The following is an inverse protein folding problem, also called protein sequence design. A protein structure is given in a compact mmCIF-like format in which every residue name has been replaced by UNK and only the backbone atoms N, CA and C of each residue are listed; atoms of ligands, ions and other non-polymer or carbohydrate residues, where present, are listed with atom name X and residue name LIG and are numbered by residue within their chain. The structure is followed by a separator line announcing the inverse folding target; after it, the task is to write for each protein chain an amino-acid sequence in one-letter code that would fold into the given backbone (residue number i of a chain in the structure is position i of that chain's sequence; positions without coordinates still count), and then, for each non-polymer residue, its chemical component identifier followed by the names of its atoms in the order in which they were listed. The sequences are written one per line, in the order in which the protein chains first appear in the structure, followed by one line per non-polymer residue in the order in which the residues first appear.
data_IF_351946286682
#
_entry.id   IF_351946286682
#
_cell.length_a   1.000
_cell.length_b   1.000
_cell.length_c   1.000
_cell.angle_alpha   90.00
_cell.angle_beta   90.00
_cell.angle_gamma   90.00
#
_symmetry.space_group_name_H-M   'P 1'
#
loop_
_entity.id
_entity.type
_entity.pdbx_description
1 polymer ?
#
# COMPACT_ATOMS: atom_id res chain seq x y z
N UNK A 1 -13.86 9.33 28.53
CA UNK A 1 -14.06 8.22 27.44
C UNK A 1 -14.67 8.44 25.86
N UNK A 2 -13.77 8.80 24.99
CA UNK A 2 -14.57 9.38 23.82
C UNK A 2 -15.81 8.37 23.24
N UNK A 3 -16.19 8.94 22.43
CA UNK A 3 -17.31 8.40 21.80
C UNK A 3 -17.04 7.25 21.56
N UNK A 4 -15.90 6.94 20.37
CA UNK A 4 -15.13 6.17 19.50
C UNK A 4 -15.20 4.66 20.67
N UNK A 5 -14.74 5.33 22.01
CA UNK A 5 -14.40 4.53 22.75
C UNK A 5 -15.30 3.35 23.13
N UNK A 6 -16.34 4.01 23.79
CA UNK A 6 -17.59 3.98 24.07
C UNK A 6 -17.96 2.68 23.08
N UNK A 7 -18.01 2.88 21.91
CA UNK A 7 -18.74 2.48 20.78
C UNK A 7 -18.28 0.90 20.85
N UNK A 8 -16.33 1.23 20.82
CA UNK A 8 -15.59 0.05 20.73
C UNK A 8 -15.29 -1.19 21.80
N UNK A 9 -16.57 -0.81 23.12
CA UNK A 9 -16.98 -1.49 24.01
C UNK A 9 -18.72 -1.81 23.93
N UNK A 10 -18.94 -1.56 22.92
CA UNK A 10 -20.85 -2.19 22.46
C UNK A 10 -21.59 -1.92 23.52
N UNK A 11 -21.31 -0.55 24.28
CA UNK A 11 -21.96 0.05 25.06
C UNK A 11 -23.34 0.75 24.62
N UNK A 12 -24.51 0.64 25.42
CA UNK A 12 -25.71 1.23 25.06
C UNK A 12 -26.17 2.16 24.83
N UNK A 13 -24.92 3.08 25.66
CA UNK A 13 -24.81 4.29 25.00
C UNK A 13 -24.33 4.67 23.16
N UNK A 14 -24.33 3.90 22.65
CA UNK A 14 -23.69 4.16 21.13
C UNK A 14 -24.96 4.18 20.50
N UNK A 15 -26.16 3.86 21.02
CA UNK A 15 -27.49 3.36 20.32
C UNK A 15 -28.36 5.19 20.72
N UNK A 16 -27.74 5.99 21.64
CA UNK A 16 -28.29 6.99 22.14
C UNK A 16 -27.70 8.05 21.60
N UNK A 17 -26.32 8.07 20.90
CA UNK A 17 -25.54 9.10 20.17
C UNK A 17 -26.06 9.03 18.87
N UNK A 18 -26.60 7.79 18.12
CA UNK A 18 -27.62 7.52 17.01
C UNK A 18 -28.96 8.55 16.88
N UNK A 19 -29.66 9.22 17.66
CA UNK A 19 -30.87 9.65 17.95
C UNK A 19 -30.52 11.04 18.24
N UNK A 20 -29.52 11.59 18.68
CA UNK A 20 -28.76 12.88 18.76
C UNK A 20 -28.34 13.70 17.27
N UNK A 21 -27.76 12.54 16.55
CA UNK A 21 -26.58 13.10 15.36
C UNK A 21 -28.35 13.16 14.71
N UNK A 22 -28.57 14.73 14.25
CA UNK A 22 -29.52 14.57 13.31
C UNK A 22 -29.18 15.28 11.84
N UNK A 23 -28.12 15.99 11.88
CA UNK A 23 -27.59 16.56 10.29
C UNK A 23 -26.82 15.69 9.95
N UNK A 24 -26.82 15.22 8.80
CA UNK A 24 -26.24 14.40 8.07
C UNK A 24 -25.30 15.21 7.37
N UNK A 25 -25.69 16.21 7.25
CA UNK A 25 -24.54 17.57 6.25
C UNK A 25 -23.39 17.76 7.15
N UNK A 26 -23.52 18.35 8.26
CA UNK A 26 -22.77 18.41 9.34
C UNK A 26 -21.92 17.17 9.73
N UNK A 27 -22.36 15.96 9.95
CA UNK A 27 -21.41 14.91 10.24
C UNK A 27 -20.78 14.35 8.68
N UNK A 28 -21.22 14.61 7.68
CA UNK A 28 -20.42 14.00 6.47
C UNK A 28 -19.15 15.19 6.38
N UNK A 29 -19.54 16.32 6.91
CA UNK A 29 -18.24 17.17 6.61
C UNK A 29 -17.03 17.20 7.61
N UNK A 30 -17.51 16.71 9.01
CA UNK A 30 -16.50 16.31 9.87
C UNK A 30 -15.84 15.24 10.04
N UNK A 31 -16.76 14.15 9.30
CA UNK A 31 -15.76 12.63 8.75
C UNK A 31 -14.91 13.46 7.26
N UNK A 32 -15.47 14.15 6.57
CA UNK A 32 -14.42 14.45 5.66
C UNK A 32 -13.03 15.19 6.11
N UNK A 33 -13.38 15.85 7.16
CA UNK A 33 -12.18 16.71 8.20
C UNK A 33 -11.00 15.79 8.72
N UNK A 34 -11.86 14.62 9.30
CA UNK A 34 -11.00 13.62 9.64
C UNK A 34 -10.20 12.82 8.98
N UNK A 35 -10.65 12.31 7.82
CA UNK A 35 -10.01 12.14 6.63
C UNK A 35 -8.82 12.54 6.11
N UNK A 36 -9.25 14.04 5.67
CA UNK A 36 -7.85 14.92 5.42
C UNK A 36 -7.43 15.40 6.71
N UNK A 37 -7.53 15.73 7.99
CA UNK A 37 -6.27 15.49 8.71
C UNK A 37 -5.27 14.35 8.88
N UNK A 38 -6.26 13.31 8.79
CA UNK A 38 -5.27 11.98 8.46
C UNK A 38 -4.55 11.59 7.51
N UNK A 39 -4.79 12.42 6.43
CA UNK A 39 -3.89 12.31 5.04
C UNK A 39 -2.14 13.54 5.14
N UNK A 40 -2.45 14.45 6.11
CA UNK A 40 -2.04 15.17 6.49
C UNK A 40 -0.64 14.80 7.69
N UNK A 41 -1.54 13.97 8.31
CA UNK A 41 -0.12 13.36 9.47
C UNK A 41 0.76 12.52 8.62
N UNK A 42 1.93 13.00 8.25
CA UNK A 42 3.43 11.76 8.39
C UNK A 42 3.71 10.87 8.75
N UNK A 43 4.08 11.45 10.53
CA UNK A 43 4.75 11.23 11.32
C UNK A 43 4.61 10.52 12.79
N UNK A 44 3.00 11.15 12.76
CA UNK A 44 2.77 10.59 14.41
C UNK A 44 0.97 9.34 13.87
N UNK A 45 1.38 8.03 13.70
CA UNK A 45 0.75 7.37 13.66
C UNK A 45 -0.23 7.22 14.15
N UNK A 46 0.03 7.52 16.22
CA UNK A 46 -1.24 7.52 17.13
C UNK A 46 -2.52 8.29 16.38
N UNK A 47 -2.49 9.62 15.99
CA UNK A 47 -2.99 10.80 15.69
C UNK A 47 -3.96 10.03 14.54
N UNK A 48 -2.65 9.95 13.72
CA UNK A 48 -3.63 9.14 12.17
C UNK A 48 -4.34 8.32 12.12
N UNK A 49 -4.13 7.33 13.54
CA UNK A 49 -5.20 6.15 13.33
C UNK A 49 -5.92 6.85 14.38
N UNK A 50 -6.47 7.36 15.46
CA UNK A 50 -7.12 8.41 16.57
C UNK A 50 -8.51 8.87 15.26
N UNK A 51 -7.59 9.82 14.17
CA UNK A 51 -8.52 10.36 13.14
C UNK A 51 -9.30 9.20 12.34
N UNK A 52 -8.86 8.50 11.86
CA UNK A 52 -9.44 7.39 11.23
C UNK A 52 -10.36 6.32 11.96
N UNK A 53 -9.83 6.43 13.38
CA UNK A 53 -11.00 5.69 13.82
C UNK A 53 -12.33 6.43 14.11
N UNK A 54 -12.38 8.33 14.33
CA UNK A 54 -13.51 9.21 14.61
C UNK A 54 -14.04 8.45 13.39
N UNK A 55 -13.42 9.20 11.83
CA UNK A 55 -14.06 9.19 10.76
C UNK A 55 -14.76 7.75 10.71
N UNK A 56 -14.36 6.42 10.67
CA UNK A 56 -14.97 5.31 10.73
C UNK A 56 -16.15 4.94 11.60
N UNK A 57 -16.14 6.02 12.68
CA UNK A 57 -17.36 5.95 13.70
C UNK A 57 -18.38 6.97 13.00
N UNK A 58 -18.57 8.12 12.73
CA UNK A 58 -18.98 8.98 12.08
C UNK A 58 -19.54 8.46 10.94
N UNK A 59 -18.76 7.22 10.16
CA UNK A 59 -19.61 7.53 8.91
C UNK A 59 -20.74 6.29 8.98
N UNK A 60 -20.48 5.80 10.02
CA UNK A 60 -21.79 4.65 10.87
C UNK A 60 -23.31 5.04 10.68
N UNK A 61 -23.68 6.83 10.75
CA UNK A 61 -24.68 7.31 11.04
C UNK A 61 -24.87 8.39 10.05
N UNK A 62 -24.19 7.97 8.91
CA UNK A 62 -24.62 9.05 7.83
C UNK A 62 -25.27 7.81 7.00
N UNK A 63 -26.76 8.84 6.82
CA UNK A 63 -27.74 7.85 5.93
C UNK A 63 -27.26 8.40 4.48
N UNK A 64 -26.28 7.42 3.71
CA UNK A 64 -26.09 7.55 2.05
C UNK A 64 -27.19 7.29 1.88
N UNK A 65 -27.56 8.56 0.97
CA UNK A 65 -28.82 8.56 0.28
C UNK A 65 -29.15 7.45 -0.63
N UNK A 66 -28.28 6.80 -1.73
CA UNK A 66 -28.52 5.43 -2.27
C UNK A 66 -28.06 4.37 -1.29
N UNK A 67 -28.89 3.69 -1.15
CA UNK A 67 -28.25 1.94 -0.51
C UNK A 67 -27.65 1.06 -1.63
N UNK A 68 -26.74 1.58 -2.06
CA UNK A 68 -26.08 1.19 -3.30
C UNK A 68 -24.85 1.21 -2.86
N UNK A 69 -24.61 -0.43 -1.60
CA UNK A 69 -23.36 -0.82 -0.75
C UNK A 69 -22.12 -1.05 -2.17
N UNK A 70 -21.84 -0.31 -3.02
CA UNK A 70 -21.68 0.02 -4.01
C UNK A 70 -20.39 1.01 -4.01
N UNK A 71 -18.85 0.79 -4.48
CA UNK A 71 -17.93 1.63 -4.30
C UNK A 71 -17.78 2.79 -4.69
N UNK A 72 -18.87 4.01 -4.88
CA UNK A 72 -18.89 5.29 -5.48
C UNK A 72 -17.87 6.43 -4.37
N UNK A 73 -16.94 6.44 -5.54
CA UNK A 73 -16.05 6.77 -4.89
C UNK A 73 -16.27 8.59 -4.01
N UNK A 74 -17.20 8.71 -4.59
CA UNK A 74 -17.90 10.23 -4.65
C UNK A 74 -18.90 10.01 -3.07
N UNK A 75 -19.26 8.98 -2.34
CA UNK A 75 -19.31 8.74 -1.46
C UNK A 75 -18.55 8.87 -0.20
N UNK A 76 -19.03 8.97 1.25
CA UNK A 76 -18.39 8.94 2.55
C UNK A 76 -17.28 7.34 2.81
N UNK A 77 -18.24 6.60 2.72
CA UNK A 77 -17.70 5.27 2.08
C UNK A 77 -16.62 4.95 1.27
N UNK A 78 -16.93 5.55 -0.36
CA UNK A 78 -15.50 5.27 -0.79
C UNK A 78 -14.57 6.21 -0.46
N UNK A 79 -14.45 7.35 0.05
CA UNK A 79 -13.46 8.65 0.24
C UNK A 79 -13.10 7.69 1.70
N UNK A 80 -13.46 7.26 2.65
CA UNK A 80 -13.06 6.64 3.63
C UNK A 80 -12.01 5.62 3.06
N UNK A 81 -12.65 4.30 2.54
CA UNK A 81 -11.78 3.37 1.89
C UNK A 81 -10.29 3.66 0.88
N UNK A 82 -10.52 4.73 0.10
CA UNK A 82 -9.48 5.20 -0.38
C UNK A 82 -8.46 5.72 0.05
N UNK A 83 -9.08 6.77 0.96
CA UNK A 83 -8.49 7.25 2.29
C UNK A 83 -7.27 6.28 3.13
N UNK A 84 -7.61 5.21 3.75
CA UNK A 84 -7.04 4.36 4.20
C UNK A 84 -6.35 3.20 3.19
N UNK A 85 -6.54 3.05 1.95
CA UNK A 85 -5.83 2.60 0.91
C UNK A 85 -4.25 3.17 0.89
N UNK A 86 -4.41 4.13 0.92
CA UNK A 86 -3.71 5.36 0.01
C UNK A 86 -2.45 5.40 1.17
N UNK A 87 -2.98 5.73 3.24
CA UNK A 87 -2.15 5.77 4.28
C UNK A 87 -1.85 4.79 3.99
N UNK A 88 -2.43 3.18 3.96
CA UNK A 88 -1.28 1.92 3.92
C UNK A 88 -0.17 2.09 3.18
N UNK A 89 -0.39 2.74 2.10
CA UNK A 89 0.73 2.42 0.77
C UNK A 89 1.70 3.30 1.65
N UNK A 90 1.44 4.63 1.68
CA UNK A 90 2.38 5.72 2.57
C UNK A 90 3.15 5.47 3.80
N UNK A 91 2.14 4.94 4.47
CA UNK A 91 3.25 4.65 5.99
C UNK A 91 4.30 3.44 5.65
N UNK A 92 3.96 2.59 4.75
CA UNK A 92 4.68 1.62 4.74
C UNK A 92 6.38 1.61 3.69
N UNK A 93 5.98 3.38 3.32
CA UNK A 93 6.96 3.53 2.18
C UNK A 93 7.62 4.87 3.28
N UNK A 94 7.23 5.17 3.74
CA UNK A 94 7.50 5.99 4.90
C UNK A 94 8.19 5.79 6.34
N UNK A 95 8.11 4.51 6.09
CA UNK A 95 8.49 3.66 7.46
C UNK A 95 10.82 4.04 7.51
N UNK A 96 11.47 4.15 8.29
CA UNK A 96 12.67 4.61 8.11
C UNK A 96 13.61 3.54 7.54
N UNK A 97 13.20 2.25 7.46
CA UNK A 97 13.96 0.91 6.41
C UNK A 97 13.59 1.64 5.32
N UNK A 98 12.55 1.89 4.81
CA UNK A 98 12.52 2.74 3.47
C UNK A 98 13.20 4.09 2.80
N UNK A 99 12.32 5.29 3.95
CA UNK A 99 12.74 6.25 3.77
C UNK A 99 12.30 7.22 2.26
N UNK A 100 11.37 7.03 2.12
CA UNK A 100 10.57 7.88 1.11
C UNK A 100 9.38 8.79 1.71
N UNK A 101 9.54 10.04 2.39
CA UNK A 101 8.60 10.80 2.62
C UNK A 101 7.82 11.64 1.79
N UNK A 102 6.86 10.67 1.66
CA UNK A 102 5.75 10.81 0.05
C UNK A 102 4.30 11.48 0.75
N UNK A 103 3.87 12.52 0.63
CA UNK A 103 2.54 13.24 0.94
C UNK A 103 1.61 12.64 0.52
N UNK A 104 0.29 12.40 0.39
CA UNK A 104 -0.74 12.21 -0.18
C UNK A 104 -1.03 12.55 -1.17
N UNK A 105 -0.89 14.14 -1.29
CA UNK A 105 -1.18 14.95 -2.84
C UNK A 105 0.34 14.79 -3.60
N UNK A 106 1.43 14.40 -3.03
CA UNK A 106 2.78 13.92 -4.17
C UNK A 106 2.19 12.29 -4.41
N UNK A 107 1.65 11.50 -3.75
CA UNK A 107 1.27 9.99 -3.97
C UNK A 107 0.16 9.87 -5.22
N UNK A 108 -1.06 10.76 -5.25
CA UNK A 108 -1.83 11.48 -5.98
C UNK A 108 -1.20 11.78 -7.43
N UNK A 109 -0.55 13.17 -7.16
CA UNK A 109 0.53 13.22 -8.61
C UNK A 109 0.90 12.34 -9.44
N UNK A 110 1.70 11.16 -8.15
CA UNK A 110 2.87 10.15 -8.89
C UNK A 110 1.87 8.63 -9.26
N UNK A 111 1.87 8.47 -10.41
CA UNK A 111 0.91 7.03 -10.49
C UNK A 111 1.63 5.93 -9.65
N UNK A 112 1.27 4.99 -9.02
CA UNK A 112 1.34 4.11 -8.66
C UNK A 112 2.51 3.28 -9.16
N UNK A 113 2.54 3.35 -10.40
CA UNK A 113 3.73 2.31 -10.95
C UNK A 113 5.14 3.73 -10.62
N UNK A 114 4.79 4.74 -10.60
CA UNK A 114 6.45 5.51 -10.55
C UNK A 114 6.69 5.56 -8.87
N UNK A 115 6.06 5.47 -7.93
CA UNK A 115 6.02 4.88 -6.98
C UNK A 115 6.63 3.01 -6.54
N UNK A 116 5.99 2.22 -7.49
CA UNK A 116 6.68 0.49 -7.37
C UNK A 116 8.34 1.32 -8.10
N UNK A 117 8.61 2.09 -9.28
CA UNK A 117 9.81 1.94 -9.72
C UNK A 117 11.33 2.42 -8.58
N UNK A 118 10.74 3.70 -7.98
CA UNK A 118 11.56 4.26 -7.20
C UNK A 118 11.69 3.40 -6.06
N UNK A 119 11.04 2.19 -5.48
CA UNK A 119 11.21 1.10 -4.44
C UNK A 119 11.97 -0.03 -5.33
N UNK A 120 11.83 -0.52 -6.74
CA UNK A 120 12.55 -0.95 -7.31
C UNK A 120 14.18 -0.60 -7.34
N UNK A 121 14.05 0.85 -7.43
CA UNK A 121 15.72 1.51 -7.72
C UNK A 121 16.50 1.62 -6.54
N UNK A 122 15.62 1.65 -5.36
CA UNK A 122 16.06 1.35 -3.99
C UNK A 122 16.34 -0.25 -3.71
N UNK A 123 16.15 -1.33 -4.30
CA UNK A 123 15.77 -2.37 -4.21
C UNK A 123 15.07 -2.76 -2.98
N UNK A 124 13.79 -2.34 -2.94
CA UNK A 124 13.05 -2.52 -1.87
C UNK A 124 11.96 -3.26 -2.56
N UNK A 125 12.59 -4.84 -3.68
CA UNK A 125 11.91 -5.33 -4.47
C UNK A 125 10.47 -5.94 -3.53
N UNK A 126 10.47 -6.52 -1.90
CA UNK A 126 9.76 -7.56 -1.76
C UNK A 126 8.36 -6.27 -1.31
N UNK A 127 8.53 -5.61 -0.92
CA UNK A 127 7.91 -4.43 -0.75
C UNK A 127 7.06 -3.37 -1.87
N UNK A 128 7.97 -3.27 -3.09
CA UNK A 128 7.18 -3.29 -4.45
C UNK A 128 6.33 -4.63 -5.45
N UNK A 129 6.68 -5.45 -5.03
CA UNK A 129 5.86 -6.55 -5.44
C UNK A 129 4.45 -6.73 -4.13
N UNK A 130 4.66 -6.22 -2.64
CA UNK A 130 3.45 -6.22 -2.41
C UNK A 130 2.58 -5.34 -2.40
N UNK A 131 3.15 -4.26 -3.19
CA UNK A 131 2.32 -2.76 -2.64
C UNK A 131 1.58 -2.78 -4.49
N UNK A 132 2.36 -3.53 -5.37
CA UNK A 132 1.67 -3.80 -6.33
C UNK A 132 0.74 -4.41 -6.74
N UNK A 133 0.82 -5.71 -5.81
CA UNK A 133 -0.14 -6.39 -5.62
C UNK A 133 -1.73 -6.23 -4.80
N UNK A 134 -1.15 -5.22 -3.80
CA UNK A 134 -2.33 -4.62 -3.02
C UNK A 134 -2.84 -3.41 -3.52
N UNK A 135 -2.53 -3.11 -4.72
CA UNK A 135 -2.50 -1.83 -5.85
C UNK A 135 -3.51 -2.50 -6.76
N UNK A 136 -3.19 -3.60 -7.01
CA UNK A 136 -3.31 -4.63 -8.51
C UNK A 136 -2.70 -4.00 -9.52
N UNK A 137 -1.71 -3.77 -9.70
CA UNK A 137 -1.27 -3.68 -11.19
C UNK A 137 0.04 -4.29 -10.83
N UNK A 138 0.43 -3.98 -12.31
CA UNK A 138 1.71 -5.29 -12.78
C UNK A 138 3.00 -5.20 -12.12
N UNK A 139 3.46 -6.47 -11.52
CA UNK A 139 4.67 -6.16 -10.61
C UNK A 139 5.85 -7.00 -11.68
N UNK A 140 6.11 -6.99 -12.30
CA UNK A 140 6.84 -8.05 -13.54
C UNK A 140 8.31 -7.19 -13.29
N UNK A 141 8.31 -5.84 -13.63
CA UNK A 141 9.18 -5.67 -13.86
C UNK A 141 10.14 -5.40 -11.96
N UNK A 142 9.50 -5.42 -11.03
CA UNK A 142 10.03 -5.86 -9.31
C UNK A 142 10.67 -7.19 -9.50
N UNK A 143 10.38 -8.40 -10.09
CA UNK A 143 10.34 -9.10 -9.84
C UNK A 143 11.73 -9.78 -11.09
N UNK A 144 11.81 -9.15 -11.94
CA UNK A 144 12.92 -8.84 -13.14
C UNK A 144 14.39 -8.38 -12.58
N UNK A 145 13.95 -7.27 -12.06
CA UNK A 145 15.02 -6.30 -11.42
C UNK A 145 15.32 -7.37 -10.09
N UNK A 146 14.63 -7.92 -9.29
CA UNK A 146 14.89 -8.69 -7.86
C UNK A 146 15.84 -9.74 -9.14
N UNK A 147 15.91 -10.92 -9.99
CA UNK A 147 16.17 -11.89 -10.08
C UNK A 147 17.79 -11.12 -10.90
N UNK A 148 17.43 -10.03 -11.73
CA UNK A 148 19.09 -9.63 -12.71
C UNK A 148 19.87 -9.16 -11.39
N UNK A 149 19.52 -8.58 -10.27
CA UNK A 149 20.33 -8.02 -9.03
C UNK A 149 20.68 -9.20 -8.26
N UNK A 150 20.21 -10.56 -8.02
CA UNK A 150 20.38 -11.65 -7.31
C UNK A 150 21.26 -12.58 -8.33
N UNK A 151 21.80 -12.48 -9.60
CA UNK A 151 21.98 -12.89 -10.54
C UNK A 151 23.42 -12.11 -9.96
N UNK A 152 23.59 -11.08 -10.36
CA UNK A 152 24.57 -10.22 -10.14
C UNK A 152 25.48 -10.37 -8.95
N UNK A 153 24.64 -9.90 -7.66
CA UNK A 153 25.48 -9.93 -6.52
C UNK A 153 25.90 -11.75 -5.58
N UNK A 154 25.22 -12.55 -6.60
CA UNK A 154 25.75 -13.94 -6.28
C UNK A 154 27.40 -13.85 -6.01
N UNK A 155 28.10 -14.64 -5.03
CA UNK A 155 29.20 -14.77 -5.09
C UNK A 155 29.91 -15.62 -6.46
N UNK A 156 31.12 -15.83 -6.67
CA UNK A 156 31.57 -16.44 -7.70
C UNK A 156 32.24 -17.94 -6.83
N UNK A 157 31.54 -18.16 -5.82
CA UNK A 157 31.88 -19.64 -5.31
C UNK A 157 30.06 -19.96 -5.14
N UNK A 158 29.30 -19.26 -5.72
CA UNK A 158 28.04 -20.04 -5.40
C UNK A 158 27.47 -20.78 -6.29
N UNK A 159 26.56 -21.92 -6.39
CA UNK A 159 26.08 -22.98 -7.22
C UNK A 159 25.51 -22.34 -8.23
N UNK A 160 25.29 -22.24 -9.46
CA UNK A 160 24.74 -21.52 -10.70
C UNK A 160 23.55 -22.20 -10.42
N UNK A 161 23.56 -23.56 -10.22
CA UNK A 161 22.28 -24.29 -10.56
C UNK A 161 21.32 -23.89 -9.57
N UNK A 162 21.78 -23.75 -8.08
CA UNK A 162 20.78 -23.58 -7.25
C UNK A 162 20.81 -22.28 -6.86
N UNK A 163 20.82 -21.18 -7.40
CA UNK A 163 20.69 -19.68 -8.40
C UNK A 163 19.33 -19.70 -9.24
N UNK A 164 19.86 -20.52 -10.15
CA UNK A 164 18.32 -20.86 -11.06
C UNK A 164 17.05 -21.22 -10.46
N UNK A 165 17.24 -22.05 -9.58
CA UNK A 165 16.67 -23.12 -8.94
C UNK A 165 15.73 -21.74 -8.00
N UNK A 166 16.47 -21.49 -7.16
CA UNK A 166 15.98 -20.20 -6.07
C UNK A 166 15.38 -19.20 -6.71
N UNK A 167 15.38 -18.36 -7.89
CA UNK A 167 14.91 -17.84 -8.85
C UNK A 167 13.39 -18.55 -9.38
N UNK A 168 13.43 -19.52 -10.08
CA UNK A 168 12.34 -20.21 -10.97
C UNK A 168 11.68 -20.59 -9.36
N UNK A 169 11.71 -20.80 -8.31
CA UNK A 169 11.00 -20.96 -6.85
C UNK A 169 9.69 -20.30 -6.88
N UNK A 170 10.87 -18.74 -6.88
CA UNK A 170 10.04 -17.40 -6.43
C UNK A 170 9.02 -16.92 -8.04
N UNK A 171 9.70 -17.03 -8.66
CA UNK A 171 9.09 -16.83 -10.22
C UNK A 171 7.84 -17.83 -10.68
N UNK A 172 7.76 -18.77 -10.08
CA UNK A 172 6.38 -19.64 -10.36
C UNK A 172 5.13 -19.34 -9.97
N UNK A 173 5.26 -18.32 -9.16
CA UNK A 173 4.06 -17.64 -8.55
C UNK A 173 3.48 -16.98 -9.30
N UNK A 174 4.37 -16.48 -10.60
CA UNK A 174 3.59 -15.66 -11.49
C UNK A 174 3.89 -16.18 -12.84
N UNK A 175 2.80 -16.90 -13.88
CA UNK A 175 3.06 -17.93 -14.37
C UNK A 175 2.89 -16.81 -15.76
N UNK A 176 2.74 -16.05 -15.85
CA UNK A 176 2.42 -15.19 -17.13
C UNK A 176 4.17 -14.33 -17.47
N UNK A 177 5.08 -14.82 -16.67
CA UNK A 177 6.32 -14.13 -16.69
C UNK A 177 7.20 -14.56 -17.68
N UNK A 178 7.92 -13.58 -18.04
CA UNK A 178 8.76 -13.57 -19.19
C UNK A 178 10.35 -13.79 -18.97
N UNK A 179 11.28 -15.11 -18.90
CA UNK A 179 12.74 -14.85 -18.29
C UNK A 179 13.28 -14.25 -19.39
N UNK A 180 12.99 -13.92 -20.56
CA UNK A 180 14.18 -13.38 -20.99
C UNK A 180 15.21 -12.32 -20.76
N UNK A 181 15.08 -11.88 -20.41
CA UNK A 181 15.81 -10.44 -19.90
C UNK A 181 16.83 -11.30 -18.39
N UNK A 182 16.27 -12.08 -17.53
CA UNK A 182 16.88 -13.08 -16.13
C UNK A 182 17.92 -13.59 -17.15
N UNK A 183 17.51 -14.31 -18.40
CA UNK A 183 18.55 -15.29 -19.44
C UNK A 183 19.25 -14.48 -20.01
N UNK A 184 19.64 -13.44 -20.42
CA UNK A 184 20.36 -12.65 -20.91
C UNK A 184 21.39 -11.63 -19.97
N UNK A 185 21.11 -11.35 -18.40
CA UNK A 185 21.44 -11.25 -17.41
C UNK A 185 22.60 -12.13 -16.82
N UNK A 186 22.31 -13.73 -17.00
CA UNK A 186 22.91 -14.68 -16.84
C UNK A 186 23.67 -15.39 -17.33
N UNK A 187 23.49 -15.02 -18.92
CA UNK A 187 24.94 -15.12 -19.97
C UNK A 187 25.50 -14.29 -19.94
N UNK A 188 25.63 -12.99 -19.85
CA UNK A 188 26.33 -12.00 -19.35
C UNK A 188 27.32 -11.81 -17.99
N UNK A 189 27.03 -12.83 -17.34
CA UNK A 189 27.69 -13.39 -16.22
C UNK A 189 28.67 -14.04 -16.16
N UNK A 190 28.31 -15.22 -16.75
CA UNK A 190 29.34 -16.43 -17.11
C UNK A 190 30.47 -16.22 -18.40
N UNK A 191 30.06 -15.44 -18.95
CA UNK A 191 30.91 -14.48 -20.13
C UNK A 191 31.97 -13.82 -19.56
N UNK A 192 31.50 -13.04 -18.14
CA UNK A 192 32.98 -12.18 -17.54
C UNK A 192 32.95 -13.46 -16.56
N UNK A 193 33.31 -14.25 -15.76
CA UNK A 193 33.93 -15.07 -15.36
C UNK A 193 35.01 -16.05 -16.34
N UNK A 194 34.67 -16.66 -17.44
CA UNK A 194 35.24 -16.92 -18.05
C UNK A 194 36.57 -16.04 -19.11
N UNK A 195 36.93 -14.97 -18.70
CA UNK A 195 37.76 -13.63 -19.18
C UNK A 195 37.95 -13.28 -18.10
N UNK A 196 38.12 -13.43 -16.69
CA UNK A 196 39.36 -13.18 -15.98
C UNK A 196 39.98 -14.61 -15.66
#
# INVERSE_FOLDING_TARGET
MDSYDEFAHNDARADAHRREMKDDTTLSEAVYDCLDAARYELDNLEVQQKLLAAASYGKLFIKDSNDDYGDNEFSVHGRFVETCRQLRVLNAIRSPDVGMPLTCQQFEGLTPSVVIQRLINRRQHLLAIRIAQYLQVPCEEALEHWAICKIETAPDSYDDKKLVDDIRVKLQAFPSFSYAKIANAAKKRSTNLATK
#
